data_IF_650186570197
#
_entry.id   IF_650186570197
#
_cell.length_a   1.000
_cell.length_b   1.000
_cell.length_c   1.000
_cell.angle_alpha   90.00
_cell.angle_beta   90.00
_cell.angle_gamma   90.00
#
_symmetry.space_group_name_H-M   'P 1'
#
loop_
_entity.id
_entity.type
_entity.pdbx_description
1 polymer ?
#
# COMPACT_ATOMS: atom_id res chain seq x y z
N UNK A 1 13.23 12.67 -6.22
CA UNK A 1 13.21 12.49 -4.60
C UNK A 1 13.71 11.31 -4.48
N UNK A 2 14.03 12.19 -2.91
CA UNK A 2 14.86 10.17 -2.33
C UNK A 2 14.33 9.24 -1.81
N UNK A 3 14.62 7.87 -2.78
CA UNK A 3 14.26 6.91 -2.41
C UNK A 3 13.80 6.36 -0.79
N UNK A 4 14.83 6.95 -0.11
CA UNK A 4 14.38 6.68 1.33
C UNK A 4 12.71 7.16 1.59
N UNK A 5 12.33 8.41 1.41
CA UNK A 5 11.09 8.65 1.18
C UNK A 5 9.85 7.78 1.16
N UNK A 6 9.91 7.12 -0.06
CA UNK A 6 8.86 6.23 -0.80
C UNK A 6 9.47 4.82 -0.01
N UNK A 7 10.28 4.06 0.27
CA UNK A 7 10.87 3.25 0.93
C UNK A 7 10.03 3.21 2.39
N UNK A 8 10.17 4.88 3.35
CA UNK A 8 9.51 4.83 4.73
C UNK A 8 8.04 4.77 4.47
N UNK A 9 7.09 5.06 2.98
CA UNK A 9 5.83 5.19 3.05
C UNK A 9 5.21 3.64 3.01
N UNK A 10 6.18 3.16 2.41
CA UNK A 10 5.72 1.59 1.60
C UNK A 10 5.91 0.59 3.46
N UNK A 11 7.54 1.05 4.06
CA UNK A 11 7.46 0.33 5.15
C UNK A 11 6.20 0.77 6.03
N UNK A 12 5.29 2.12 6.19
CA UNK A 12 4.81 2.33 7.28
C UNK A 12 3.52 1.96 6.90
N UNK A 13 3.00 1.85 5.37
CA UNK A 13 1.74 0.75 4.73
C UNK A 13 1.86 -0.35 5.39
N UNK A 14 2.71 -1.16 5.68
CA UNK A 14 3.39 -2.52 5.59
C UNK A 14 2.98 -2.83 7.44
N UNK A 15 3.27 -2.19 8.13
CA UNK A 15 3.32 -2.25 9.40
C UNK A 15 2.20 -1.56 10.10
N UNK A 16 1.30 -0.78 9.13
CA UNK A 16 0.19 -0.67 9.80
C UNK A 16 -1.09 -1.59 8.92
N UNK A 17 -0.88 -2.28 7.62
CA UNK A 17 -1.91 -3.29 6.96
C UNK A 17 -1.41 -4.30 8.18
N UNK A 18 -0.61 -4.79 8.91
CA UNK A 18 -0.55 -6.00 9.90
C UNK A 18 -1.13 -5.19 11.40
N UNK A 19 -0.97 -4.20 11.72
CA UNK A 19 -2.05 -3.28 12.86
C UNK A 19 -3.02 -3.23 12.53
N UNK A 20 -3.83 -3.52 11.11
CA UNK A 20 -5.25 -3.16 10.75
C UNK A 20 -6.27 -4.02 11.17
N UNK A 21 -5.69 -5.29 11.22
CA UNK A 21 -6.62 -6.19 11.94
C UNK A 21 -6.92 -5.92 13.32
N UNK A 22 -5.46 -5.26 14.39
CA UNK A 22 -5.90 -4.68 15.57
C UNK A 22 -6.38 -3.92 16.34
N UNK A 23 -6.54 -2.54 15.16
CA UNK A 23 -6.61 -1.41 15.75
C UNK A 23 -7.14 0.07 15.03
N UNK A 24 -8.05 -0.49 13.74
CA UNK A 24 -9.03 0.74 12.98
C UNK A 24 -8.80 1.99 12.83
N UNK A 25 -7.07 2.45 12.20
CA UNK A 25 -6.75 3.07 11.94
C UNK A 25 -6.87 3.22 10.50
N UNK A 26 -8.09 3.19 9.96
CA UNK A 26 -8.81 4.03 8.70
C UNK A 26 -7.70 4.85 8.12
N UNK A 27 -8.25 5.91 8.77
CA UNK A 27 -8.32 7.57 8.22
C UNK A 27 -6.73 7.52 7.66
N UNK A 28 -5.31 6.93 8.68
CA UNK A 28 -4.00 6.89 8.77
C UNK A 28 -3.64 6.31 7.38
N UNK A 29 -4.26 5.45 7.60
CA UNK A 29 -4.00 4.42 6.43
C UNK A 29 -3.88 4.96 4.83
N UNK A 30 -5.54 5.80 4.72
CA UNK A 30 -5.70 6.40 3.45
C UNK A 30 -4.58 7.24 3.28
N UNK A 31 -4.71 8.24 4.23
CA UNK A 31 -3.24 9.47 3.79
C UNK A 31 -2.14 8.62 3.73
N UNK A 32 -1.33 7.77 3.92
CA UNK A 32 -0.01 7.36 3.64
C UNK A 32 -0.26 6.48 2.30
N UNK A 33 -1.34 5.89 1.81
CA UNK A 33 -1.82 5.71 0.66
C UNK A 33 -1.52 6.78 -0.34
N UNK A 34 -2.11 7.75 -0.16
CA UNK A 34 -2.45 9.42 -0.96
C UNK A 34 -1.30 9.73 -1.32
N UNK A 35 -0.18 9.96 0.51
CA UNK A 35 1.05 10.51 -0.20
C UNK A 35 2.32 9.41 -0.84
N UNK A 36 1.75 8.19 -1.02
CA UNK A 36 2.94 7.40 -1.53
C UNK A 36 2.42 7.65 -2.99
N UNK A 37 0.94 7.73 -3.16
CA UNK A 37 0.24 7.80 -4.71
C UNK A 37 1.53 8.83 -5.36
N UNK A 38 1.35 10.04 -4.48
CA UNK A 38 1.63 11.63 -4.97
C UNK A 38 3.12 11.47 -5.14
N UNK A 39 4.01 11.09 -4.17
CA UNK A 39 5.55 10.85 -4.29
C UNK A 39 5.79 10.08 -5.60
N UNK A 40 5.18 9.10 -5.77
CA UNK A 40 5.52 7.63 -7.10
C UNK A 40 5.28 8.65 -8.02
N UNK A 41 3.44 9.15 -8.14
CA UNK A 41 3.91 10.35 -9.68
C UNK A 41 4.61 11.04 -9.89
N UNK A 42 5.03 11.92 -9.02
CA UNK A 42 6.31 12.44 -9.02
C UNK A 42 7.76 12.55 -9.34
N UNK A 43 7.54 11.07 -9.07
CA UNK A 43 9.08 10.14 -9.51
C UNK A 43 9.63 9.62 -10.27
N UNK A 44 10.78 9.77 -11.29
CA UNK A 44 11.38 8.90 -12.50
C UNK A 44 11.40 7.43 -12.01
N UNK A 45 10.29 6.74 -11.20
CA UNK A 45 9.90 5.09 -10.83
C UNK A 45 9.38 5.04 -12.12
N UNK A 46 9.79 3.26 -12.69
CA UNK A 46 9.17 2.46 -14.01
C UNK A 46 7.18 2.80 -13.81
N UNK A 47 6.91 2.93 -14.90
CA UNK A 47 5.34 2.91 -14.92
C UNK A 47 4.87 1.68 -13.98
N UNK A 48 5.58 0.47 -14.58
CA UNK A 48 4.94 -0.75 -13.34
C UNK A 48 5.32 -0.41 -12.12
N UNK A 49 5.95 0.56 -11.26
CA UNK A 49 6.15 1.10 -10.14
C UNK A 49 4.48 1.72 -9.35
N UNK A 50 4.04 2.59 -10.22
CA UNK A 50 3.25 3.15 -10.58
C UNK A 50 1.95 2.69 -10.33
N UNK A 51 1.26 1.56 -11.60
CA UNK A 51 0.38 0.59 -11.40
C UNK A 51 0.64 -0.04 -10.18
N UNK A 52 1.33 -0.76 -9.80
CA UNK A 52 1.09 -1.22 -8.64
C UNK A 52 0.70 -0.25 -7.49
N UNK A 53 0.96 0.38 -6.91
CA UNK A 53 0.41 1.62 -6.42
C UNK A 53 -0.47 1.61 -6.02
N UNK A 54 -1.43 2.19 -7.48
CA UNK A 54 -2.55 2.07 -7.95
C UNK A 54 -3.40 0.72 -7.34
N UNK A 55 -2.75 0.29 -7.64
CA UNK A 55 -3.51 -1.87 -7.26
C UNK A 55 -3.60 -1.51 -5.45
N UNK A 56 -2.10 -1.16 -5.14
CA UNK A 56 -2.71 -1.06 -3.76
C UNK A 56 -3.26 -0.59 -3.32
N UNK A 57 -3.85 1.08 -3.69
CA UNK A 57 -4.78 1.36 -3.22
C UNK A 57 -6.09 1.19 -3.25
N UNK A 58 -5.85 0.99 -4.72
CA UNK A 58 -7.38 0.21 -4.81
C UNK A 58 -8.07 -1.07 -3.70
N UNK A 59 -7.23 -2.09 -3.25
CA UNK A 59 -7.29 -3.25 -2.69
C UNK A 59 -7.31 -2.40 -1.19
N UNK A 60 -6.87 -1.41 -0.71
CA UNK A 60 -6.49 -0.93 0.79
C UNK A 60 -8.25 -0.33 0.69
N UNK A 61 -8.40 0.54 -0.42
CA UNK A 61 -9.56 1.92 -0.75
C UNK A 61 -10.68 0.59 -0.33
N UNK A 62 -10.71 -0.46 -1.09
CA UNK A 62 -11.59 -1.36 -1.36
C UNK A 62 -12.12 -1.99 -0.29
N UNK A 63 -11.03 -2.30 0.82
CA UNK A 63 -11.17 -3.19 2.34
C UNK A 63 -11.68 -2.01 3.45
N UNK A 64 -11.26 -0.68 3.03
CA UNK A 64 -12.06 0.45 4.34
C UNK A 64 -13.21 0.91 3.64
N UNK A 65 -13.42 1.16 2.52
CA UNK A 65 -14.79 1.17 2.26
C UNK A 65 -16.14 0.36 2.46
N UNK A 66 -15.91 -0.97 2.11
CA UNK A 66 -16.80 -1.85 2.33
C UNK A 66 -16.83 -2.23 4.16
N UNK A 67 -17.84 -1.21 4.31
CA UNK A 67 -18.17 -1.85 5.77
C UNK A 67 -17.83 -2.94 6.41
N UNK A 68 -17.54 -2.66 7.61
CA UNK A 68 -17.20 -4.09 8.60
C UNK A 68 -17.97 -4.94 8.59
N UNK A 69 -19.34 -5.03 8.44
CA UNK A 69 -19.99 -5.72 8.12
C UNK A 69 -20.47 -6.52 6.55
N UNK A 70 -19.75 -5.94 5.97
CA UNK A 70 -19.75 -6.57 4.46
C UNK A 70 -18.73 -7.92 4.28
N UNK A 71 -17.79 -7.54 4.66
CA UNK A 71 -17.03 -8.46 4.68
C UNK A 71 -16.40 -9.42 5.86
N UNK A 72 -16.14 -10.76 5.37
CA UNK A 72 -16.27 -11.75 6.80
C UNK A 72 -14.42 -11.59 7.06
N UNK A 73 -13.81 -11.88 8.14
CA UNK A 73 -12.77 -11.81 8.68
C UNK A 73 -11.50 -12.36 7.92
N UNK A 74 -11.86 -13.72 7.39
CA UNK A 74 -11.51 -14.24 6.05
C UNK A 74 -10.88 -13.48 5.00
N UNK A 75 -12.05 -13.22 4.29
CA UNK A 75 -12.17 -11.66 2.75
C UNK A 75 -10.98 -10.82 3.65
N UNK A 76 -11.38 -10.18 4.81
CA UNK A 76 -10.22 -9.47 4.86
C UNK A 76 -8.93 -9.29 5.07
N UNK A 77 -8.59 -10.73 5.59
CA UNK A 77 -7.38 -11.51 5.35
C UNK A 77 -6.54 -11.72 4.27
N UNK A 78 -7.62 -12.05 3.51
CA UNK A 78 -7.21 -12.28 1.62
C UNK A 78 -6.47 -11.38 1.04
N UNK A 79 -6.93 -9.96 1.34
CA UNK A 79 -7.21 -8.63 0.49
C UNK A 79 -5.65 -8.18 1.47
N UNK A 80 -5.55 -8.22 2.37
CA UNK A 80 -4.14 -7.84 3.31
C UNK A 80 -3.20 -8.39 2.83
N UNK A 81 -3.22 -10.12 2.56
CA UNK A 81 -2.04 -10.75 1.91
C UNK A 81 -1.72 -10.56 0.82
N UNK A 82 -2.98 -9.93 -0.14
CA UNK A 82 -2.46 -9.62 -1.65
C UNK A 82 -1.91 -8.26 -1.56
N UNK A 83 -2.15 -7.35 -0.99
CA UNK A 83 -1.84 -5.75 -0.36
C UNK A 83 -0.54 -6.16 0.27
N UNK A 84 -0.10 -7.24 0.76
CA UNK A 84 1.07 -7.33 1.31
C UNK A 84 2.21 -7.84 0.25
N UNK A 85 1.69 -8.86 -0.46
CA UNK A 85 2.40 -9.18 -1.81
C UNK A 85 2.20 -8.58 -2.80
N UNK A 86 1.77 -7.15 -3.20
CA UNK A 86 2.03 -6.14 -3.90
C UNK A 86 2.75 -5.27 -3.40
N UNK A 87 2.81 -4.99 -2.21
CA UNK A 87 3.96 -4.16 -1.51
C UNK A 87 5.33 -4.62 -1.53
N UNK A 88 5.41 -5.85 -1.56
CA UNK A 88 7.03 -6.63 -1.97
C UNK A 88 7.47 -6.61 -3.15
N UNK A 89 6.44 -6.58 -4.33
CA UNK A 89 6.77 -6.53 -5.47
C UNK A 89 6.92 -5.00 -6.02
N UNK A 90 6.29 -3.73 -5.11
CA UNK A 90 6.97 -2.92 -5.16
C UNK A 90 8.12 -2.38 -5.02
N UNK A 91 8.24 -2.63 -3.54
CA UNK A 91 9.83 -3.00 -3.40
C UNK A 91 10.91 -3.33 -3.67
N UNK A 92 10.56 -4.94 -4.53
CA UNK A 92 11.45 -4.87 -5.28
C UNK A 92 12.09 -4.05 -6.87
N UNK A 93 10.78 -3.80 -7.25
CA UNK A 93 10.46 -3.18 -8.71
C UNK A 93 11.21 -1.62 -8.20
N UNK A 94 11.11 -0.80 -7.01
CA UNK A 94 11.95 0.08 -7.15
C UNK A 94 13.06 -0.28 -6.67
N UNK A 95 13.66 -0.78 -5.87
CA UNK A 95 15.19 -1.84 -5.40
C UNK A 95 16.03 -2.12 -6.91
N UNK A 96 15.28 -2.71 -8.10
CA UNK A 96 15.60 -2.89 -8.85
C UNK A 96 15.86 -2.30 -10.35
N UNK A 97 15.10 -0.75 -10.10
CA UNK A 97 15.04 -0.41 -11.10
C UNK A 97 16.11 1.33 -10.93
N UNK A 98 17.25 1.36 -9.76
CA UNK A 98 18.37 1.99 -9.79
C UNK A 98 19.57 0.81 -9.48
N UNK A 99 20.69 1.61 -10.57
CA UNK A 99 22.12 0.74 -10.17
C UNK A 99 22.42 0.84 -8.48
#
# INVERSE_FOLDING_TARGET
MKKSSIMFLIGSILGAGAAYVAATRKEEILKKIEELQEQIKESDLPERAKDLVKEISESINHLLTSGEEAMSEEEKKNILEEVEAKIQKLEETIHKSTP
#
